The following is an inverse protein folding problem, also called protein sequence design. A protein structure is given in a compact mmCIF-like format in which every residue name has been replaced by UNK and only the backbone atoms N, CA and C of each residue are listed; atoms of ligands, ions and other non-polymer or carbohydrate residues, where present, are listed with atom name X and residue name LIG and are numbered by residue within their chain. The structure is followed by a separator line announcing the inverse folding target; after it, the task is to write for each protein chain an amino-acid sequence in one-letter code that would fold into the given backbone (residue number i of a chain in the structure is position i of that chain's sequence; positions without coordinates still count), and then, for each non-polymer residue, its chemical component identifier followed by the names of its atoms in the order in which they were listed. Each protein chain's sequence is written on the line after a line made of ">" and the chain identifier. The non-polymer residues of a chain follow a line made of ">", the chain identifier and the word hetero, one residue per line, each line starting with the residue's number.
data_IF_963447612155
#
_entry.id   IF_963447612155
#
_cell.length_a   1.000
_cell.length_b   1.000
_cell.length_c   1.000
_cell.angle_alpha   90.00
_cell.angle_beta   90.00
_cell.angle_gamma   90.00
#
_symmetry.space_group_name_H-M   'P 1'
#
loop_
_entity.id
_entity.type
_entity.pdbx_description
1 polymer ?
#
# COMPACT_ATOMS: atom_id res chain seq x y z
N UNK A 1 3.58 -0.59 -12.66
CA UNK A 1 3.51 -0.44 -10.77
C UNK A 1 2.05 -0.45 -10.56
N UNK A 2 1.56 -1.34 -9.33
CA UNK A 2 0.42 -1.60 -9.35
C UNK A 2 -0.46 -0.58 -8.29
N UNK A 3 -1.06 0.17 -7.81
CA UNK A 3 -1.69 1.06 -7.06
C UNK A 3 -2.81 0.22 -6.47
N UNK A 4 -3.22 0.09 -5.14
CA UNK A 4 -4.14 -0.06 -4.57
C UNK A 4 -4.88 0.76 -3.22
N UNK A 5 -5.95 0.62 -2.72
CA UNK A 5 -6.53 1.27 -1.92
C UNK A 5 -6.49 0.21 -0.47
N UNK A 6 -5.90 1.33 0.81
CA UNK A 6 -6.49 0.54 1.88
C UNK A 6 -7.35 -0.29 1.84
N UNK A 7 -7.66 -1.94 2.87
CA UNK A 7 -8.70 -2.55 2.86
C UNK A 7 -9.19 -3.14 1.44
N UNK A 8 -8.15 -2.87 0.44
CA UNK A 8 -8.60 -3.94 -0.86
C UNK A 8 -7.96 -5.10 -0.38
N UNK A 9 -8.08 -6.52 -1.31
CA UNK A 9 -7.38 -7.37 -1.33
C UNK A 9 -5.73 -7.26 -1.94
N UNK A 10 -4.58 -7.58 -1.64
CA UNK A 10 -3.24 -7.05 -2.44
C UNK A 10 -3.52 -8.26 -3.37
N UNK A 11 -3.28 -7.77 -4.57
CA UNK A 11 -3.26 -8.12 -6.32
C UNK A 11 -2.00 -8.67 -5.63
N UNK A 12 -0.81 -8.51 -5.04
CA UNK A 12 0.40 -9.63 -4.98
C UNK A 12 1.06 -9.34 -3.82
N UNK A 13 1.55 -10.41 -2.96
CA UNK A 13 2.64 -10.42 -1.83
C UNK A 13 3.37 -9.54 -1.79
N UNK A 14 4.61 -9.51 -1.13
CA UNK A 14 5.37 -8.70 -1.00
C UNK A 14 5.83 -7.43 -0.52
N UNK A 15 6.86 -6.24 -0.77
CA UNK A 15 6.59 -5.29 -0.13
C UNK A 15 5.69 -4.58 -1.06
N UNK A 16 5.28 -3.47 -0.01
CA UNK A 16 4.47 -2.17 -0.36
C UNK A 16 4.78 -1.04 -0.04
N UNK A 17 4.65 0.13 -0.21
CA UNK A 17 5.25 1.76 0.03
C UNK A 17 3.92 2.40 0.00
N UNK A 18 3.51 3.12 0.91
CA UNK A 18 2.20 4.30 1.18
C UNK A 18 2.77 5.61 -0.11
N UNK A 19 1.49 5.56 -0.66
CA UNK A 19 2.27 6.68 -1.77
C UNK A 19 0.66 7.34 -1.51
N UNK A 20 0.65 8.84 -2.01
CA UNK A 20 -0.33 9.94 -2.34
C UNK A 20 -0.90 8.98 -2.95
N UNK A 21 -2.91 9.97 -3.50
CA UNK A 21 -3.49 9.59 -4.45
C UNK A 21 -2.87 9.33 -5.65
N UNK A 22 -2.67 10.17 -6.35
CA UNK A 22 -1.61 10.37 -7.37
C UNK A 22 -0.34 9.11 -7.43
N UNK A 23 -0.27 8.24 -6.46
CA UNK A 23 1.10 7.47 -6.61
C UNK A 23 2.75 7.82 -6.42
N UNK A 24 2.43 9.11 -5.86
CA UNK A 24 4.27 9.67 -5.27
C UNK A 24 4.02 9.61 -4.13
N UNK A 25 5.60 8.84 -4.06
CA UNK A 25 6.18 8.45 -2.81
C UNK A 25 6.41 10.09 -1.62
N UNK A 26 5.65 9.61 -0.44
CA UNK A 26 5.54 10.85 1.00
C UNK A 26 6.83 10.60 1.32
N UNK A 27 7.36 11.78 2.03
CA UNK A 27 8.86 11.89 2.95
C UNK A 27 8.62 10.63 4.45
N UNK A 28 7.12 10.67 4.48
CA UNK A 28 6.92 9.94 5.67
C UNK A 28 5.88 8.38 5.23
N UNK A 29 6.59 8.08 3.97
CA UNK A 29 5.88 6.81 3.60
C UNK A 29 5.91 5.74 4.07
N UNK A 30 4.92 4.87 4.81
CA UNK A 30 5.42 3.77 5.70
C UNK A 30 5.29 2.91 4.56
N UNK A 31 6.40 1.97 4.87
CA UNK A 31 6.61 0.50 3.63
C UNK A 31 6.19 -0.48 4.44
N UNK A 32 5.77 -1.86 4.19
CA UNK A 32 5.06 -2.66 4.59
C UNK A 32 5.10 -3.90 3.54
N UNK A 33 5.47 -5.11 4.42
CA UNK A 33 5.09 -6.34 3.54
C UNK A 33 4.09 -7.12 3.89
N UNK A 34 3.49 -7.53 2.63
CA UNK A 34 2.04 -8.71 2.55
C UNK A 34 2.54 -9.53 2.71
N UNK A 35 2.02 -10.59 3.34
CA UNK A 35 2.55 -12.59 3.32
C UNK A 35 1.30 -13.31 2.39
N UNK A 36 1.32 -14.49 2.34
CA UNK A 36 0.42 -14.68 2.03
C UNK A 36 -1.09 -14.99 2.66
N UNK A 37 -0.62 -14.69 4.04
CA UNK A 37 -2.22 -14.74 4.84
C UNK A 37 -2.83 -13.48 5.35
N UNK A 38 -2.06 -12.47 4.58
CA UNK A 38 -2.50 -10.83 4.57
C UNK A 38 -3.89 -11.02 3.61
N UNK A 39 -5.09 -11.38 4.08
CA UNK A 39 -5.74 -10.92 2.63
C UNK A 39 -6.52 -9.32 2.47
N UNK A 40 -5.79 -8.60 3.25
CA UNK A 40 -6.07 -6.98 2.72
C UNK A 40 -5.12 -6.15 2.97
N UNK A 41 -4.82 -5.48 2.31
CA UNK A 41 -3.75 -4.27 2.62
C UNK A 41 -4.42 -3.75 3.57
N UNK A 42 -3.42 -2.98 4.98
CA UNK A 42 -3.66 -2.40 5.81
C UNK A 42 -4.09 -1.21 5.73
N UNK A 43 -4.47 -0.21 6.62
CA UNK A 43 -4.88 1.33 6.66
C UNK A 43 -3.65 1.64 6.28
N UNK A 44 -3.73 3.12 5.64
CA UNK A 44 -2.89 4.05 5.40
C UNK A 44 -2.79 5.12 6.70
N UNK A 45 -1.50 5.80 6.71
CA UNK A 45 -1.55 6.69 7.46
C UNK A 45 -2.66 7.65 7.54
N UNK A 46 -2.61 7.88 6.77
CA UNK A 46 -3.54 9.27 6.22
C UNK A 46 -4.68 8.86 5.49
N UNK A 47 -6.09 9.44 5.60
CA UNK A 47 -7.05 9.13 4.56
C UNK A 47 -6.90 9.72 3.21
N UNK A 48 -7.15 8.89 1.45
CA UNK A 48 -6.96 10.02 0.57
C UNK A 48 -5.43 8.90 0.44
N UNK A 49 -4.98 8.28 0.89
CA UNK A 49 -3.61 7.50 0.70
C UNK A 49 -3.38 6.60 0.20
N UNK A 50 -2.51 5.61 -0.32
CA UNK A 50 -3.13 4.53 -1.65
C UNK A 50 -1.45 3.36 -1.20
N UNK A 51 -1.77 2.23 -1.80
CA UNK A 51 -0.24 1.31 -1.35
C UNK A 51 0.10 1.09 -3.09
N UNK A 52 1.70 1.48 -3.15
CA UNK A 52 2.08 0.91 -4.18
C UNK A 52 3.18 -0.34 -4.18
N UNK A 53 2.99 -1.03 -4.84
CA UNK A 53 3.63 -2.76 -4.62
C UNK A 53 5.15 -1.63 -5.49
N UNK A 54 6.13 -2.09 -4.38
CA UNK A 54 7.90 -1.99 -4.76
C UNK A 54 8.12 -3.19 -5.74
#
# INVERSE_FOLDING_TARGET
>A
MTIQNPGEKPAMIGEWIEVDSNGNILPDSKQITITPDDRHLPPTQKPGRKWKKL
#
